data_IF_178655822792
#
_entry.id   IF_178655822792
#
_cell.length_a   1.000
_cell.length_b   1.000
_cell.length_c   1.000
_cell.angle_alpha   90.00
_cell.angle_beta   90.00
_cell.angle_gamma   90.00
#
_symmetry.space_group_name_H-M   'P 1'
#
loop_
_entity.id
_entity.type
_entity.pdbx_description
1 polymer ?
#
# COMPACT_ATOMS: atom_id res chain seq x y z
N UNK A 1 -10.68 -1.56 3.54
CA UNK A 1 -10.15 0.68 2.93
C UNK A 1 -10.93 1.29 3.81
N UNK A 2 -12.34 1.57 4.23
CA UNK A 2 -12.78 3.05 4.40
C UNK A 2 -12.97 3.14 5.99
N UNK A 3 -13.22 1.54 6.47
CA UNK A 3 -13.77 1.01 7.85
C UNK A 3 -11.74 1.40 8.27
N UNK A 4 -11.05 0.95 7.94
CA UNK A 4 -9.61 1.23 8.73
C UNK A 4 -9.24 2.61 9.08
N UNK A 5 -10.26 3.36 8.66
CA UNK A 5 -10.30 4.87 9.25
C UNK A 5 -10.42 4.95 10.80
N UNK A 6 -11.83 4.00 10.81
CA UNK A 6 -11.84 4.05 12.35
C UNK A 6 -10.93 3.41 13.66
N UNK A 7 -9.89 2.34 13.07
CA UNK A 7 -8.54 1.99 13.30
C UNK A 7 -7.74 3.09 13.99
N UNK A 8 -7.32 3.98 12.96
CA UNK A 8 -6.71 5.26 12.88
C UNK A 8 -6.95 6.18 13.41
N UNK A 9 -8.57 6.07 14.02
CA UNK A 9 -9.11 7.53 15.25
C UNK A 9 -9.49 8.57 14.09
N UNK A 10 -9.57 8.25 12.81
CA UNK A 10 -9.75 9.13 11.87
C UNK A 10 -11.29 9.55 11.37
N UNK A 11 -12.12 8.32 11.68
CA UNK A 11 -13.55 8.28 12.12
C UNK A 11 -13.93 7.96 13.23
N UNK A 12 -15.12 8.21 13.94
CA UNK A 12 -16.06 7.38 14.91
C UNK A 12 -16.91 6.57 14.61
N UNK A 13 -16.81 5.53 14.54
CA UNK A 13 -17.56 4.28 14.36
C UNK A 13 -19.10 4.25 13.94
N UNK A 14 -19.84 5.57 14.42
CA UNK A 14 -21.04 5.77 14.42
C UNK A 14 -21.03 6.84 12.52
N UNK A 15 -20.07 7.06 12.01
CA UNK A 15 -20.18 7.82 10.69
C UNK A 15 -19.87 6.45 9.82
N UNK A 16 -20.79 6.94 8.91
CA UNK A 16 -21.44 5.94 7.49
C UNK A 16 -20.57 6.25 6.42
N UNK A 17 -19.09 5.42 6.48
CA UNK A 17 -18.76 5.32 5.23
C UNK A 17 -18.95 5.62 3.64
N UNK A 18 -20.21 4.55 3.35
CA UNK A 18 -20.89 4.87 2.38
C UNK A 18 -20.77 6.07 1.59
N UNK A 19 -20.24 7.09 1.77
CA UNK A 19 -20.98 8.11 0.86
C UNK A 19 -19.08 8.40 0.47
N UNK A 20 -18.19 8.24 1.50
CA UNK A 20 -16.83 8.54 1.19
C UNK A 20 -15.80 7.87 0.58
N UNK A 21 -16.54 6.28 0.52
CA UNK A 21 -15.60 5.44 -0.27
C UNK A 21 -16.05 5.75 -1.74
N UNK A 22 -16.82 6.16 -2.50
CA UNK A 22 -16.42 6.81 -4.34
C UNK A 22 -15.61 8.08 -4.15
N UNK A 23 -15.22 9.10 -2.97
CA UNK A 23 -14.40 10.25 -3.08
C UNK A 23 -12.87 9.85 -3.18
N UNK A 24 -12.62 8.84 -2.09
CA UNK A 24 -11.12 8.32 -1.74
C UNK A 24 -10.99 7.43 -2.81
N UNK A 25 -11.77 6.40 -3.60
CA UNK A 25 -11.60 5.84 -4.99
C UNK A 25 -11.23 6.79 -5.83
N UNK A 26 -12.09 7.67 -5.93
CA UNK A 26 -11.65 8.71 -7.20
C UNK A 26 -10.40 9.38 -7.05
N UNK A 27 -10.10 10.16 -5.79
CA UNK A 27 -8.63 10.23 -5.28
C UNK A 27 -7.77 9.56 -6.05
N UNK A 28 -7.99 8.06 -5.62
CA UNK A 28 -6.88 7.31 -5.54
C UNK A 28 -6.66 6.51 -7.05
N UNK A 29 -7.73 6.39 -8.05
CA UNK A 29 -7.73 6.42 -8.93
C UNK A 29 -7.17 7.66 -10.22
N UNK A 30 -7.41 8.67 -9.91
CA UNK A 30 -6.45 9.55 -10.54
C UNK A 30 -5.23 9.89 -10.09
N UNK A 31 -4.82 9.47 -8.82
CA UNK A 31 -3.58 9.65 -8.41
C UNK A 31 -2.96 8.49 -8.83
N UNK A 32 -3.59 7.13 -9.12
CA UNK A 32 -2.83 5.97 -9.78
C UNK A 32 -3.04 6.30 -10.85
N UNK A 33 -3.60 7.00 -11.55
CA UNK A 33 -3.18 7.01 -13.09
C UNK A 33 -2.15 7.74 -13.82
N UNK A 34 -1.19 8.42 -12.62
CA UNK A 34 -0.04 8.63 -13.01
C UNK A 34 1.03 7.44 -12.68
N UNK A 35 1.72 7.66 -13.23
CA UNK A 35 3.28 6.58 -12.57
C UNK A 35 3.84 6.75 -10.84
N UNK A 36 4.01 6.01 -10.31
CA UNK A 36 4.82 6.08 -8.90
C UNK A 36 5.58 6.90 -8.79
N UNK A 37 6.64 7.07 -10.56
CA UNK A 37 8.00 8.12 -10.74
C UNK A 37 7.43 9.67 -11.36
N UNK A 38 6.68 9.74 -11.01
CA UNK A 38 5.84 10.94 -11.77
C UNK A 38 4.78 11.53 -10.35
N UNK A 39 4.60 10.73 -9.31
CA UNK A 39 3.94 11.45 -8.25
C UNK A 39 4.74 12.16 -7.32
N UNK A 40 4.37 13.72 -7.02
CA UNK A 40 4.84 14.19 -5.97
C UNK A 40 3.87 13.94 -4.48
N UNK A 41 4.45 14.08 -3.61
CA UNK A 41 4.31 13.76 -2.74
C UNK A 41 3.06 14.80 -2.00
N UNK A 42 3.65 16.01 -1.78
CA UNK A 42 2.91 17.47 -1.91
C UNK A 42 1.57 17.31 -2.23
N UNK A 43 1.32 16.44 -3.78
CA UNK A 43 0.02 16.21 -4.21
C UNK A 43 -1.06 15.88 -4.10
N UNK A 44 -0.60 14.53 -3.50
CA UNK A 44 -0.98 13.49 -2.68
C UNK A 44 -1.65 14.40 -1.47
N UNK A 45 -0.98 14.82 -0.52
CA UNK A 45 -1.39 15.20 0.61
C UNK A 45 -2.43 16.48 0.90
N UNK A 46 -1.76 17.44 -0.56
CA UNK A 46 -3.18 17.97 -0.51
C UNK A 46 -4.42 17.71 -1.25
N UNK A 47 -4.69 16.40 -2.09
CA UNK A 47 -5.41 15.77 -2.57
C UNK A 47 -6.03 15.21 -1.98
N UNK A 48 -5.55 14.32 -0.73
CA UNK A 48 -6.28 14.16 0.03
C UNK A 48 -6.41 15.01 1.26
N UNK A 49 -6.24 16.23 1.34
CA UNK A 49 -6.55 16.78 2.19
C UNK A 49 -8.07 17.14 1.95
N UNK A 50 -7.82 17.70 0.91
CA UNK A 50 -9.56 18.10 0.01
C UNK A 50 -10.44 17.21 0.64
N UNK A 51 -10.31 15.96 0.46
CA UNK A 51 -11.29 14.87 0.47
C UNK A 51 -11.41 14.62 2.54
N UNK A 52 -10.38 14.65 3.22
CA UNK A 52 -10.76 14.78 4.39
C UNK A 52 -11.35 16.52 5.28
N UNK A 53 -11.27 16.94 4.11
CA UNK A 53 -12.07 18.42 4.32
C UNK A 53 -13.55 18.72 4.06
N UNK A 54 -13.93 17.58 2.97
CA UNK A 54 -15.35 17.75 2.74
C UNK A 54 -15.92 16.42 3.21
N UNK A 55 -15.96 15.51 3.98
CA UNK A 55 -16.22 14.74 5.02
C UNK A 55 -15.27 14.32 6.30
N UNK A 56 -16.26 14.02 7.41
CA UNK A 56 -16.36 14.32 8.80
C UNK A 56 -14.94 13.35 9.00
N UNK A 57 -14.09 13.77 8.94
CA UNK A 57 -12.69 13.28 9.44
C UNK A 57 -11.81 13.96 10.35
N UNK A 58 -11.96 13.26 11.54
CA UNK A 58 -10.85 14.14 12.92
C UNK A 58 -9.42 13.31 12.17
N UNK A 59 -8.80 14.24 12.14
CA UNK A 59 -6.90 13.96 11.73
C UNK A 59 -6.37 13.99 13.13
N UNK A 60 -6.22 13.36 13.91
CA UNK A 60 -4.80 13.61 15.19
C UNK A 60 -3.85 14.18 14.94
N UNK A 61 -4.27 15.00 15.80
CA UNK A 61 -2.47 16.22 15.46
C UNK A 61 -1.59 15.19 15.63
N UNK A 62 -1.29 13.72 15.89
CA UNK A 62 0.40 13.54 15.75
C UNK A 62 0.50 12.88 13.94
N UNK A 63 -0.68 12.55 13.44
CA UNK A 63 -0.37 12.13 11.46
C UNK A 63 -0.17 13.55 10.96
N UNK A 64 -0.98 14.49 11.61
CA UNK A 64 -1.05 15.93 10.33
C UNK A 64 0.27 16.45 11.05
N UNK A 65 1.23 16.09 11.94
CA UNK A 65 2.97 16.31 12.23
C UNK A 65 3.20 15.56 11.62
N UNK A 66 3.26 14.21 11.05
CA UNK A 66 3.94 13.39 10.45
C UNK A 66 3.71 14.22 8.70
N UNK A 67 2.68 13.73 8.48
CA UNK A 67 2.54 14.86 7.14
C UNK A 67 3.53 15.85 6.46
N UNK A 68 3.32 16.63 7.57
CA UNK A 68 3.70 18.23 7.86
C UNK A 68 5.13 18.22 7.70
N UNK A 69 5.80 17.08 8.60
CA UNK A 69 7.64 16.94 8.68
C UNK A 69 7.62 16.41 7.27
N UNK A 70 7.31 15.26 6.56
CA UNK A 70 7.33 14.63 5.26
C UNK A 70 7.68 15.44 4.05
N UNK A 71 6.29 16.69 4.33
CA UNK A 71 6.27 17.50 3.41
C UNK A 71 7.52 18.93 3.26
N UNK A 72 7.97 19.20 4.60
CA UNK A 72 9.42 19.84 4.39
C UNK A 72 10.63 18.84 4.28
N UNK A 73 10.33 17.93 4.50
CA UNK A 73 11.93 16.93 4.01
C UNK A 73 11.65 16.53 2.35
N UNK A 74 10.78 16.49 2.15
CA UNK A 74 10.35 16.45 0.13
C UNK A 74 10.87 17.66 -0.04
N UNK A 75 10.36 18.84 0.27
CA UNK A 75 10.72 20.16 -0.18
C UNK A 75 12.19 20.70 -0.29
N UNK A 76 12.97 20.25 0.82
CA UNK A 76 14.65 20.09 0.94
C UNK A 76 15.38 19.25 0.59
N UNK A 77 14.79 18.05 -0.24
CA UNK A 77 15.01 17.04 -0.88
C UNK A 77 15.15 17.47 -2.48
N UNK A 78 13.85 18.54 -2.87
CA UNK A 78 13.98 18.64 -4.00
C UNK A 78 14.63 20.02 -4.24
N UNK A 79 14.86 21.05 -3.28
CA UNK A 79 15.92 21.78 -3.72
C UNK A 79 17.60 21.37 -3.78
N UNK A 80 17.95 19.97 -3.49
CA UNK A 80 18.99 19.35 -4.04
C UNK A 80 19.03 18.67 -5.16
N UNK A 81 17.72 17.94 -5.11
CA UNK A 81 17.88 17.59 -6.73
C UNK A 81 16.64 17.88 -7.06
N UNK A 82 16.19 18.75 -8.27
CA UNK A 82 14.88 19.04 -8.58
C UNK A 82 14.11 17.60 -9.08
N UNK A 83 14.63 16.63 -9.49
CA UNK A 83 13.78 14.98 -10.26
C UNK A 83 13.53 14.80 -8.76
N UNK A 84 14.10 14.77 -7.75
CA UNK A 84 13.52 14.16 -6.28
C UNK A 84 12.41 13.46 -6.43
N UNK A 85 12.32 12.11 -5.86
CA UNK A 85 10.47 11.94 -5.91
C UNK A 85 10.51 10.93 -4.56
N UNK A 86 9.70 11.37 -3.32
CA UNK A 86 10.17 10.34 -2.38
C UNK A 86 9.42 9.46 -2.38
N UNK A 87 7.96 9.40 -3.34
CA UNK A 87 7.62 8.12 -2.97
C UNK A 87 8.47 6.78 -4.31
N UNK A 88 8.46 7.19 -5.15
CA UNK A 88 9.78 6.44 -6.02
C UNK A 88 11.37 6.40 -5.42
N UNK A 89 11.41 6.87 -4.13
CA UNK A 89 12.59 6.73 -3.53
C UNK A 89 12.31 5.57 -2.54
N UNK A 90 11.12 6.05 -2.05
CA UNK A 90 10.78 4.82 -0.99
C UNK A 90 10.02 3.81 -1.63
N UNK A 91 10.00 3.23 -2.39
CA UNK A 91 9.01 2.00 -3.67
C UNK A 91 9.88 1.01 -2.69
N UNK A 92 11.43 0.88 -3.11
CA UNK A 92 12.25 -0.16 -2.93
C UNK A 92 11.82 -1.30 -1.44
N UNK A 93 11.47 -0.36 -0.26
CA UNK A 93 11.96 -0.32 1.11
C UNK A 93 10.07 -0.84 1.28
N UNK A 94 9.25 -0.34 0.47
CA UNK A 94 7.90 -0.88 0.90
C UNK A 94 7.82 -1.94 0.14
N UNK A 95 7.95 -2.57 -1.06
CA UNK A 95 8.23 -3.57 -1.67
C UNK A 95 9.42 -4.89 -1.15
N UNK A 96 10.20 -4.58 -0.78
CA UNK A 96 10.74 -4.73 0.16
C UNK A 96 9.37 -5.72 1.70
N UNK A 97 9.85 -4.58 2.29
CA UNK A 97 8.71 -4.59 3.59
C UNK A 97 7.57 -5.78 3.81
N UNK A 98 6.98 -5.48 2.40
CA UNK A 98 5.66 -5.84 1.78
C UNK A 98 5.92 -7.77 1.45
N UNK A 99 7.01 -7.47 1.04
CA UNK A 99 7.47 -9.07 0.83
C UNK A 99 8.33 -10.19 1.92
N UNK A 100 8.49 -9.40 2.97
CA UNK A 100 9.55 -9.86 3.80
C UNK A 100 8.83 -9.89 5.46
N UNK A 101 7.87 -8.86 5.60
CA UNK A 101 7.19 -8.75 7.04
C UNK A 101 6.28 -9.57 7.74
N UNK A 102 7.06 -9.90 8.37
CA UNK A 102 5.61 -11.00 9.31
C UNK A 102 4.20 -10.62 9.69
N UNK A 103 4.12 -8.85 9.93
CA UNK A 103 2.72 -8.37 10.61
C UNK A 103 1.84 -8.74 9.33
N UNK A 104 0.52 -9.65 10.39
CA UNK A 104 -0.55 -10.12 9.50
C UNK A 104 -1.27 -9.65 8.53
N UNK A 105 -1.41 -7.48 9.11
CA UNK A 105 -2.09 -7.06 7.86
C UNK A 105 -1.65 -6.83 6.64
N UNK A 106 0.31 -6.26 6.68
CA UNK A 106 1.19 -6.66 5.75
C UNK A 106 0.64 -8.23 4.90
N UNK A 107 0.72 -8.91 5.62
CA UNK A 107 0.63 -10.25 4.88
C UNK A 107 -1.15 -10.12 4.05
N UNK A 108 -1.62 -9.79 4.72
CA UNK A 108 -3.16 -9.73 4.02
C UNK A 108 -3.12 -8.84 3.00
N UNK A 109 -2.74 -7.69 2.79
CA UNK A 109 -2.29 -6.96 1.93
C UNK A 109 -1.63 -7.09 0.73
N UNK A 110 -0.61 -7.99 1.04
CA UNK A 110 0.49 -8.46 0.07
C UNK A 110 -0.23 -9.70 -0.83
N UNK A 111 -1.39 -10.89 -0.18
CA UNK A 111 -2.49 -11.44 -0.74
C UNK A 111 -3.39 -10.35 -1.69
N UNK A 112 -3.88 -9.49 -1.13
CA UNK A 112 -4.84 -8.91 -1.89
C UNK A 112 -4.43 -8.50 -3.05
N UNK A 113 -2.99 -8.00 -3.07
CA UNK A 113 -2.65 -7.39 -4.20
C UNK A 113 -1.87 -8.50 -5.21
N UNK A 114 -2.20 -9.51 -4.60
CA UNK A 114 -1.59 -10.74 -5.49
C UNK A 114 -2.35 -11.52 -6.03
N UNK A 115 -3.52 -11.42 -5.47
CA UNK A 115 -4.77 -12.17 -5.75
C UNK A 115 -5.80 -11.35 -6.21
N UNK A 116 -6.71 -11.03 -6.87
CA UNK A 116 -7.90 -10.41 -7.73
C UNK A 116 -8.97 -11.69 -8.01
N UNK A 117 -9.97 -11.55 -8.13
CA UNK A 117 -10.84 -12.59 -8.46
C UNK A 117 -10.45 -13.56 -8.59
N UNK A 118 -9.86 -14.26 -7.19
CA UNK A 118 -9.63 -15.69 -7.83
C UNK A 118 -8.24 -16.01 -8.78
N UNK A 119 -7.36 -15.29 -9.35
CA UNK A 119 -6.78 -14.69 -10.36
C UNK A 119 -5.42 -14.31 -9.89
N UNK A 120 -3.93 -14.99 -9.44
CA UNK A 120 -2.72 -14.35 -9.35
C UNK A 120 -2.70 -13.97 -10.74
N UNK A 121 -1.80 -12.63 -10.19
CA UNK A 121 -1.43 -11.11 -10.59
C UNK A 121 0.25 -11.36 -10.59
N UNK A 122 0.77 -12.30 -11.27
CA UNK A 122 2.33 -12.15 -11.89
C UNK A 122 2.99 -11.58 -11.99
N UNK A 123 2.37 -10.49 -12.64
CA UNK A 123 3.30 -9.30 -13.42
C UNK A 123 3.33 -8.21 -11.84
N UNK A 124 2.48 -8.04 -10.94
CA UNK A 124 2.04 -7.29 -9.88
C UNK A 124 3.67 -8.27 -8.91
N UNK A 125 3.84 -9.55 -8.93
CA UNK A 125 4.81 -10.22 -7.78
C UNK A 125 6.02 -9.88 -8.64
N UNK A 126 6.05 -9.92 -9.69
CA UNK A 126 7.17 -9.63 -10.57
C UNK A 126 8.50 -7.92 -10.20
N UNK A 127 6.92 -6.80 -10.18
CA UNK A 127 7.50 -5.68 -10.09
C UNK A 127 8.02 -5.41 -8.47
N UNK A 128 7.36 -6.46 -7.80
CA UNK A 128 7.68 -6.05 -6.19
C UNK A 128 8.84 -6.51 -5.82
N UNK A 129 9.60 -7.83 -6.77
CA UNK A 129 10.33 -8.74 -6.86
C UNK A 129 11.74 -7.53 -7.22
N UNK A 130 12.05 -7.04 -8.30
CA UNK A 130 12.49 -6.30 -9.20
C UNK A 130 13.10 -5.09 -7.81
N UNK A 131 11.43 -4.28 -7.32
CA UNK A 131 12.25 -2.98 -6.62
C UNK A 131 12.77 -3.67 -5.46
N UNK A 132 12.00 -4.88 -4.77
CA UNK A 132 12.69 -5.09 -3.35
C UNK A 132 14.13 -5.38 -3.50
N UNK A 133 14.89 -5.68 -4.60
CA UNK A 133 15.67 -6.53 -5.00
C UNK A 133 16.91 -5.05 -5.06
N UNK A 134 16.07 -3.86 -4.96
CA UNK A 134 17.27 -2.51 -5.16
C UNK A 134 17.50 -2.20 -3.57
N UNK A 135 16.55 -2.66 -2.74
CA UNK A 135 17.31 -2.27 -1.56
C UNK A 135 18.41 -3.31 -1.25
N UNK A 136 19.38 -2.99 -0.41
CA UNK A 136 20.57 -3.29 -0.12
C UNK A 136 20.49 -5.06 0.78
N UNK A 137 19.52 -4.69 1.70
CA UNK A 137 18.83 -5.70 2.94
C UNK A 137 18.05 -6.73 2.43
N UNK A 138 18.03 -7.14 0.73
CA UNK A 138 17.28 -7.27 0.30
C UNK A 138 17.10 -8.88 0.04
N UNK A 139 16.94 -10.05 0.62
CA UNK A 139 17.30 -11.14 0.63
C UNK A 139 16.25 -11.64 -0.34
N UNK A 140 16.23 -12.19 -1.32
CA UNK A 140 15.28 -12.91 -2.31
C UNK A 140 15.07 -14.44 -1.63
N UNK A 141 15.65 -15.35 -0.53
CA UNK A 141 15.51 -16.01 -0.07
C UNK A 141 14.11 -16.12 1.26
N UNK A 142 14.30 -14.77 1.60
CA UNK A 142 13.35 -14.17 2.68
C UNK A 142 12.24 -13.49 1.97
N UNK A 143 11.96 -13.32 0.97
CA UNK A 143 10.59 -12.97 -0.12
C UNK A 143 10.15 -14.06 0.12
N UNK A 144 8.71 -13.88 0.39
CA UNK A 144 7.57 -14.51 0.40
C UNK A 144 7.47 -15.41 1.63
N UNK A 145 8.60 -15.84 1.76
CA UNK A 145 8.35 -16.55 3.17
C UNK A 145 7.17 -16.50 4.34
N UNK A 146 6.97 -15.44 4.79
CA UNK A 146 5.54 -15.66 5.10
C UNK A 146 4.30 -15.63 4.84
N UNK A 147 4.11 -15.94 3.64
CA UNK A 147 2.91 -16.56 2.68
C UNK A 147 3.20 -18.03 2.82
N UNK A 148 4.27 -18.11 2.47
CA UNK A 148 5.01 -20.02 2.60
C UNK A 148 4.14 -20.21 4.17
N UNK A 149 4.48 -19.68 4.97
CA UNK A 149 4.59 -19.95 6.35
C UNK A 149 3.00 -20.33 6.51
N UNK A 150 2.10 -19.30 6.05
CA UNK A 150 0.36 -18.95 6.21
C UNK A 150 0.52 -19.78 5.14
N UNK A 151 0.30 -20.22 3.89
CA UNK A 151 -0.32 -21.66 3.06
C UNK A 151 0.31 -22.68 3.40
N UNK A 152 1.24 -22.90 4.11
CA UNK A 152 1.75 -24.27 4.84
C UNK A 152 0.91 -24.87 6.65
N UNK A 153 0.85 -23.44 7.14
CA UNK A 153 -0.25 -23.03 8.42
C UNK A 153 -1.52 -23.34 8.40
N UNK A 154 -2.12 -23.37 9.65
CA UNK A 154 -3.35 -24.04 10.20
C UNK A 154 -4.47 -23.03 9.62
N UNK A 155 -4.27 -21.70 9.39
CA UNK A 155 -4.70 -20.69 8.85
C UNK A 155 -4.89 -20.28 7.10
N UNK A 156 -3.96 -21.32 7.03
CA UNK A 156 -3.88 -20.61 5.25
C UNK A 156 -5.06 -21.60 4.55
N UNK A 157 -5.66 -21.93 4.63
CA UNK A 157 -7.32 -22.96 3.84
C UNK A 157 -7.71 -22.10 2.78
N UNK A 158 -7.64 -20.82 3.02
CA UNK A 158 -8.13 -19.86 1.78
C UNK A 158 -7.20 -19.47 0.95
N UNK A 159 -6.17 -19.52 1.25
CA UNK A 159 -5.16 -19.21 0.20
C UNK A 159 -4.94 -20.16 -0.31
N UNK A 160 -4.74 -21.51 0.47
CA UNK A 160 -4.38 -22.92 -0.46
C UNK A 160 -5.30 -23.61 -1.16
N UNK A 161 -6.78 -22.56 -1.51
CA UNK A 161 -8.15 -23.15 -2.35
C UNK A 161 -7.69 -21.83 -3.16
N UNK A 162 -6.96 -20.57 -3.20
CA UNK A 162 -6.60 -19.66 -4.14
C UNK A 162 -5.91 -20.40 -5.29
N UNK A 163 -4.66 -20.77 -4.56
CA UNK A 163 -3.46 -21.41 -5.20
C UNK A 163 -4.08 -22.62 -5.85
N UNK A 164 -4.91 -23.79 -5.51
CA UNK A 164 -4.84 -24.69 -5.72
C UNK A 164 -5.81 -24.62 -7.39
N UNK A 165 -6.67 -23.65 -7.27
CA UNK A 165 -7.37 -22.75 -8.47
C UNK A 165 -6.43 -22.11 -9.47
N UNK A 166 -5.63 -21.75 -9.12
CA UNK A 166 -5.10 -21.06 -10.17
C UNK A 166 -3.61 -22.62 -10.74
N UNK A 167 -3.42 -23.14 -9.70
CA UNK A 167 -2.69 -24.45 -10.32
C UNK A 167 -3.36 -25.52 -11.25
N UNK A 168 -4.84 -25.42 -11.41
CA UNK A 168 -5.76 -26.36 -12.16
C UNK A 168 -6.18 -25.54 -13.52
N UNK A 169 -5.50 -24.04 -13.64
CA UNK A 169 -5.78 -23.20 -14.81
C UNK A 169 -4.73 -23.08 -15.37
N UNK A 170 -3.47 -23.57 -15.21
CA UNK A 170 -2.32 -23.70 -16.11
C UNK A 170 -2.09 -25.07 -16.39
N UNK A 171 -2.96 -25.74 -15.86
CA UNK A 171 -2.95 -27.40 -17.03
C UNK A 171 -3.64 -27.12 -18.29
#
# INVERSE_FOLDING_TARGET
MAEDYYALDFLSPDVDVSPIVPALRNFFDDALSSTVSELNFKTIVDGLGAVLYEYPFDVPAYYALILRSLTVLEGLALYADPNFKVLAASYPYFAKRLLTDQNPYLRDALIELLFKDGRFRWNRLENLLVQGRKDSDFAAKDALQPVFKLLLGADGEGLRTLVVKEAVKGC
#
